data_IF_660603022771
#
_entry.id   IF_660603022771
#
_cell.length_a   1.000
_cell.length_b   1.000
_cell.length_c   1.000
_cell.angle_alpha   90.00
_cell.angle_beta   90.00
_cell.angle_gamma   90.00
#
_symmetry.space_group_name_H-M   'P 1'
#
loop_
_entity.id
_entity.type
_entity.pdbx_description
1 polymer ?
#
# COMPACT_ATOMS: atom_id res chain seq x y z
N UNK A 1 -13.23 22.85 -5.75
CA UNK A 1 -12.45 22.26 -6.31
C UNK A 1 -11.37 21.70 -5.43
N UNK A 2 -11.06 20.12 -6.43
CA UNK A 2 -9.81 19.80 -5.64
C UNK A 2 -8.56 20.34 -6.20
N UNK A 3 -7.32 20.52 -5.34
CA UNK A 3 -6.08 21.13 -5.58
C UNK A 3 -5.41 20.87 -5.98
N UNK A 4 -5.44 19.54 -6.58
CA UNK A 4 -4.61 18.82 -7.47
C UNK A 4 -5.61 17.42 -8.12
N UNK A 5 -5.95 17.87 -9.36
CA UNK A 5 -7.14 16.39 -9.80
C UNK A 5 -6.32 15.22 -10.03
N UNK A 6 -4.99 15.30 -10.06
CA UNK A 6 -3.92 13.38 -9.77
C UNK A 6 -4.37 12.67 -8.48
N UNK A 7 -5.10 13.78 -7.17
CA UNK A 7 -5.58 13.03 -6.19
C UNK A 7 -6.63 12.52 -5.75
N UNK A 8 -7.37 12.86 -7.35
CA UNK A 8 -8.51 12.39 -7.12
C UNK A 8 -8.45 10.66 -7.60
N UNK A 9 -8.88 9.93 -6.65
CA UNK A 9 -9.20 8.00 -6.78
C UNK A 9 -9.94 7.57 -7.68
N UNK A 10 -9.47 7.10 -8.83
CA UNK A 10 -9.97 7.43 -10.35
C UNK A 10 -9.11 5.77 -10.94
N UNK A 11 -8.50 5.34 -10.57
CA UNK A 11 -7.63 4.45 -11.15
C UNK A 11 -8.19 3.15 -9.89
N UNK A 12 -8.31 2.11 -10.48
CA UNK A 12 -8.59 0.83 -9.72
C UNK A 12 -8.04 -0.31 -10.15
N UNK A 13 -7.32 -0.85 -9.04
CA UNK A 13 -6.76 -2.02 -9.77
C UNK A 13 -7.14 -3.57 -8.59
N UNK A 14 -7.31 -4.52 -9.32
CA UNK A 14 -7.94 -5.55 -8.96
C UNK A 14 -6.98 -7.28 -8.58
N UNK A 15 -7.23 -7.26 -7.34
CA UNK A 15 -6.53 -8.67 -6.90
C UNK A 15 -7.51 -9.47 -6.15
N UNK A 16 -6.77 -11.02 -6.46
CA UNK A 16 -7.42 -11.92 -6.03
C UNK A 16 -6.79 -12.78 -4.35
N UNK A 17 -7.24 -12.64 -3.47
CA UNK A 17 -6.46 -13.65 -2.44
C UNK A 17 -7.63 -14.78 -2.29
N UNK A 18 -6.92 -15.23 -1.81
CA UNK A 18 -7.03 -17.03 -1.31
C UNK A 18 -7.88 -16.95 0.36
N UNK A 19 -8.34 -17.69 0.47
CA UNK A 19 -9.24 -17.61 1.68
C UNK A 19 -8.64 -17.64 2.89
N UNK A 20 -7.50 -18.18 3.12
CA UNK A 20 -6.72 -17.91 4.84
C UNK A 20 -6.28 -16.17 4.55
N UNK A 21 -5.46 -15.47 3.55
CA UNK A 21 -5.35 -14.16 3.29
C UNK A 21 -6.38 -13.29 3.48
N UNK A 22 -7.57 -13.86 3.20
CA UNK A 22 -8.66 -13.16 2.83
C UNK A 22 -9.66 -12.86 4.72
N UNK A 23 -9.22 -14.18 5.12
CA UNK A 23 -9.56 -14.26 6.47
C UNK A 23 -8.73 -13.43 7.39
N UNK A 24 -7.59 -13.25 7.51
CA UNK A 24 -6.56 -12.95 8.21
C UNK A 24 -6.81 -11.08 7.98
N UNK A 25 -6.78 -10.36 6.75
CA UNK A 25 -7.36 -9.52 6.19
C UNK A 25 -8.60 -8.86 6.79
N UNK A 26 -9.58 -9.69 6.93
CA UNK A 26 -10.71 -9.30 7.71
C UNK A 26 -10.56 -9.14 8.88
N UNK A 27 -10.16 -10.07 9.58
CA UNK A 27 -10.11 -9.66 10.77
C UNK A 27 -9.42 -8.71 11.35
N UNK A 28 -8.42 -8.46 10.68
CA UNK A 28 -7.37 -6.89 10.98
C UNK A 28 -8.35 -5.77 11.08
N UNK A 29 -8.79 -5.92 9.54
CA UNK A 29 -10.13 -4.80 9.38
C UNK A 29 -10.74 -3.96 10.82
N UNK A 30 -11.88 -5.58 10.89
CA UNK A 30 -12.51 -5.72 12.15
C UNK A 30 -11.70 -5.35 13.27
N UNK A 31 -10.61 -5.96 13.89
CA UNK A 31 -9.98 -5.82 14.99
C UNK A 31 -9.62 -3.83 15.04
N UNK A 32 -9.36 -3.46 13.95
CA UNK A 32 -9.02 -2.07 14.06
C UNK A 32 -10.37 -1.13 14.14
N UNK A 33 -11.20 -1.47 13.29
CA UNK A 33 -12.81 -0.81 12.93
C UNK A 33 -12.58 0.21 11.52
N UNK A 34 -11.84 -0.62 11.00
CA UNK A 34 -11.49 0.18 9.61
C UNK A 34 -12.29 -0.67 8.18
N UNK A 35 -12.61 -0.06 7.18
CA UNK A 35 -12.87 -0.76 6.12
C UNK A 35 -11.73 -1.92 5.37
N UNK A 36 -11.98 -2.67 5.27
CA UNK A 36 -11.13 -3.57 4.37
C UNK A 36 -10.30 -2.79 3.59
N UNK A 37 -10.87 -2.29 2.30
CA UNK A 37 -10.01 -1.91 1.33
C UNK A 37 -9.03 -0.33 1.49
N UNK A 38 -9.76 0.42 2.88
CA UNK A 38 -8.80 1.49 3.44
C UNK A 38 -7.58 1.10 4.20
N UNK A 39 -7.72 -0.29 4.53
CA UNK A 39 -6.23 -0.96 5.13
C UNK A 39 -5.53 -1.90 3.84
N UNK A 40 -6.01 -2.15 3.15
CA UNK A 40 -5.34 -2.88 1.93
C UNK A 40 -4.03 -1.59 1.64
N UNK A 41 -5.39 -0.49 1.23
CA UNK A 41 -4.78 0.38 0.76
C UNK A 41 -3.24 0.84 1.40
N UNK A 42 -3.80 1.31 2.53
CA UNK A 42 -2.81 2.15 3.83
C UNK A 42 -1.35 0.75 3.70
N UNK A 43 -1.66 -0.54 3.86
CA UNK A 43 -0.47 -1.64 4.08
C UNK A 43 0.57 -1.01 2.87
N UNK A 44 -0.28 -1.39 1.72
CA UNK A 44 0.28 -1.83 0.01
C UNK A 44 0.81 -0.04 -0.43
N UNK A 45 0.64 1.22 0.28
CA UNK A 45 1.33 2.52 -0.09
C UNK A 45 2.54 2.19 0.91
N UNK A 46 2.47 1.83 2.60
CA UNK A 46 3.58 2.06 3.48
C UNK A 46 4.61 0.60 2.99
N UNK A 47 3.88 -0.26 2.70
CA UNK A 47 5.06 -1.33 1.61
C UNK A 47 6.28 -0.75 0.55
N UNK A 48 5.08 -0.37 -0.60
CA UNK A 48 5.66 0.42 -1.26
C UNK A 48 6.55 1.56 -1.11
N UNK A 49 6.69 2.45 -0.21
CA UNK A 49 7.67 3.50 0.57
C UNK A 49 8.72 2.82 0.85
N UNK A 50 8.42 1.54 1.70
CA UNK A 50 9.30 1.00 2.51
C UNK A 50 10.54 0.21 1.28
N UNK A 51 10.34 -0.04 0.29
CA UNK A 51 11.07 -0.74 -1.01
C UNK A 51 11.63 0.22 -2.17
N UNK A 52 11.19 1.35 -2.14
CA UNK A 52 11.83 3.01 -2.70
C UNK A 52 12.85 3.13 -1.92
N UNK A 53 12.63 3.28 -0.51
CA UNK A 53 13.53 3.78 0.14
C UNK A 53 14.51 2.76 0.32
N UNK A 54 14.91 1.75 0.75
CA UNK A 54 15.68 0.80 0.61
C UNK A 54 16.64 0.38 -1.07
N UNK A 55 15.63 0.76 -2.21
CA UNK A 55 15.99 0.71 -3.46
C UNK A 55 17.30 2.09 -3.73
N UNK A 56 16.65 3.18 -2.62
CA UNK A 56 17.50 4.34 -3.10
C UNK A 56 18.49 4.53 -2.25
N UNK A 57 18.89 3.97 -1.26
CA UNK A 57 19.43 3.59 -0.14
C UNK A 57 20.96 2.87 -1.30
N UNK A 58 20.34 1.71 -1.65
CA UNK A 58 21.48 0.49 -2.72
C UNK A 58 21.85 1.63 -3.35
N UNK A 59 21.11 2.49 -4.12
CA UNK A 59 21.99 3.59 -5.36
C UNK A 59 22.79 4.27 -5.15
N UNK A 60 22.70 4.95 -3.44
CA UNK A 60 23.58 5.72 -3.24
C UNK A 60 24.65 5.23 -2.91
N UNK A 61 24.69 3.50 -2.28
CA UNK A 61 26.05 2.68 -1.72
C UNK A 61 26.57 2.78 -3.02
N UNK A 62 25.96 2.25 -4.37
CA UNK A 62 26.51 2.14 -5.38
C UNK A 62 27.19 3.22 -6.23
N UNK A 63 26.92 4.62 -6.13
CA UNK A 63 27.61 5.55 -6.44
C UNK A 63 28.71 6.39 -5.76
N UNK A 64 28.47 6.07 -4.22
CA UNK A 64 29.57 6.05 -3.21
C UNK A 64 30.82 4.78 -3.87
N UNK A 65 30.96 4.20 -4.29
CA UNK A 65 32.36 3.11 -4.61
C UNK A 65 32.58 3.07 -5.99
#
# INVERSE_FOLDING_TARGET
MYPDPKRIRNNKHTVRFDDYEQAVLTALANYQGEQLAVLIRDIVMREATAVLAERNTSILDRAGA
#
